data_IF_004090766370
#
_entry.id   IF_004090766370
#
_cell.length_a   1.000
_cell.length_b   1.000
_cell.length_c   1.000
_cell.angle_alpha   90.00
_cell.angle_beta   90.00
_cell.angle_gamma   90.00
#
_symmetry.space_group_name_H-M   'P 1'
#
loop_
_entity.id
_entity.type
_entity.pdbx_description
1 polymer ?
#
# COMPACT_ATOMS: atom_id res chain seq x y z
N UNK A 1 -19.53 -27.25 7.66
CA UNK A 1 -19.51 -26.65 7.27
C UNK A 1 -19.49 -25.06 6.69
N UNK A 2 -20.48 -25.13 5.57
CA UNK A 2 -20.56 -23.69 5.11
C UNK A 2 -20.47 -22.80 5.85
N UNK A 3 -20.14 -22.58 6.91
CA UNK A 3 -20.08 -21.43 7.55
C UNK A 3 -18.98 -20.65 7.43
N UNK A 4 -17.66 -21.48 6.93
CA UNK A 4 -16.86 -21.13 6.48
C UNK A 4 -17.13 -19.96 5.62
N UNK A 5 -17.76 -19.93 4.65
CA UNK A 5 -17.68 -19.06 3.47
C UNK A 5 -18.36 -18.06 4.16
N UNK A 6 -19.54 -18.04 4.69
CA UNK A 6 -19.95 -17.13 5.42
C UNK A 6 -19.00 -16.42 6.55
N UNK A 7 -18.05 -16.57 6.75
CA UNK A 7 -16.83 -16.32 7.39
C UNK A 7 -15.68 -15.89 7.24
N UNK A 8 -15.97 -15.70 5.75
CA UNK A 8 -15.16 -15.58 4.64
C UNK A 8 -15.18 -13.71 4.58
N UNK A 9 -13.83 -13.20 4.79
CA UNK A 9 -13.66 -11.49 5.18
C UNK A 9 -13.97 -11.29 3.51
N UNK A 10 -15.04 -10.31 4.17
CA UNK A 10 -15.34 -9.37 2.96
C UNK A 10 -14.78 -8.61 2.07
N UNK A 11 -14.97 -8.68 0.59
CA UNK A 11 -14.56 -8.46 -0.12
C UNK A 11 -12.98 -6.98 0.29
N UNK A 12 -12.21 -6.79 -0.43
CA UNK A 12 -11.56 -5.50 0.21
C UNK A 12 -12.58 -4.64 -0.67
N UNK A 13 -13.06 -3.39 -0.19
CA UNK A 13 -13.68 -2.54 -1.10
C UNK A 13 -12.33 -1.01 -1.60
N UNK A 14 -12.33 -1.03 -2.69
CA UNK A 14 -11.46 0.35 -2.70
C UNK A 14 -12.24 1.54 -2.66
N UNK A 15 -11.81 2.61 -2.26
CA UNK A 15 -12.20 3.61 -1.93
C UNK A 15 -11.69 4.30 -2.79
N UNK A 16 -12.03 5.74 -3.20
CA UNK A 16 -12.39 7.31 -3.86
C UNK A 16 -10.37 7.50 -3.74
N UNK A 17 -9.81 6.98 -4.94
CA UNK A 17 -8.41 7.42 -5.11
C UNK A 17 -7.36 6.45 -4.69
N UNK A 18 -7.82 5.30 -4.55
CA UNK A 18 -7.35 4.54 -4.60
C UNK A 18 -6.07 4.02 -6.00
N UNK A 19 -6.62 4.31 -6.37
CA UNK A 19 -5.61 4.29 -7.93
C UNK A 19 -4.18 5.37 -7.89
N UNK A 20 -4.69 6.28 -7.20
CA UNK A 20 -4.09 7.82 -7.03
C UNK A 20 -5.12 8.92 -8.29
N UNK A 21 -5.96 8.78 -8.73
CA UNK A 21 -6.80 9.29 -9.95
C UNK A 21 -8.08 9.60 -9.41
N UNK A 22 -8.44 10.92 -9.37
CA UNK A 22 -9.61 11.59 -8.95
C UNK A 22 -10.34 12.67 -10.38
N UNK A 23 -11.14 13.15 -10.39
CA UNK A 23 -11.57 14.00 -10.70
C UNK A 23 -11.99 15.26 -10.05
N UNK A 24 -11.63 16.57 -11.10
CA UNK A 24 -11.79 17.48 -10.91
C UNK A 24 -12.94 17.93 -9.81
N UNK A 25 -14.12 17.55 -10.48
CA UNK A 25 -15.77 17.62 -9.70
C UNK A 25 -15.11 17.23 -8.54
N UNK A 26 -14.55 16.46 -7.69
CA UNK A 26 -14.61 15.45 -6.38
C UNK A 26 -13.95 16.03 -5.77
N UNK A 27 -12.54 17.37 -5.82
CA UNK A 27 -11.56 17.72 -5.43
C UNK A 27 -11.05 17.06 -5.01
N UNK A 28 -9.59 17.44 -4.57
CA UNK A 28 -8.30 16.93 -4.18
C UNK A 28 -8.41 15.97 -3.48
N UNK A 29 -7.16 14.63 -3.91
CA UNK A 29 -7.59 13.62 -2.81
C UNK A 29 -6.74 13.67 -1.35
N UNK A 30 -7.26 13.49 -0.19
CA UNK A 30 -6.52 13.42 0.96
C UNK A 30 -4.76 13.27 0.34
N UNK A 31 -3.83 13.63 1.38
CA UNK A 31 -2.58 13.03 1.64
C UNK A 31 -2.12 12.80 2.90
N UNK A 32 -1.54 11.44 3.27
CA UNK A 32 -0.91 10.98 3.83
C UNK A 32 -0.21 11.70 4.47
N UNK A 33 -0.04 11.81 6.08
CA UNK A 33 1.22 12.71 6.51
C UNK A 33 2.20 12.43 7.08
N UNK A 34 3.31 12.94 6.26
CA UNK A 34 4.31 12.45 6.07
C UNK A 34 4.84 12.87 7.45
N UNK A 35 4.59 13.78 8.28
CA UNK A 35 5.10 13.53 9.82
C UNK A 35 5.07 12.85 10.72
N UNK A 36 3.64 11.87 10.47
CA UNK A 36 3.53 10.46 10.74
C UNK A 36 3.40 9.54 10.44
N UNK A 37 3.98 9.59 9.49
CA UNK A 37 4.88 8.27 8.51
C UNK A 37 6.01 8.58 9.37
N UNK A 38 7.07 9.74 9.17
CA UNK A 38 8.31 9.19 9.83
C UNK A 38 8.55 9.40 11.52
N UNK A 39 7.19 9.62 12.11
CA UNK A 39 7.14 8.84 13.30
C UNK A 39 6.91 7.33 13.47
N UNK A 40 6.28 6.88 12.93
CA UNK A 40 5.98 5.58 12.86
C UNK A 40 7.11 4.55 12.59
N UNK A 41 7.74 5.38 11.50
CA UNK A 41 8.92 4.43 11.42
C UNK A 41 10.03 4.21 12.19
N UNK A 42 10.53 5.36 12.79
CA UNK A 42 10.98 5.15 13.79
C UNK A 42 10.82 4.59 14.91
N UNK A 43 9.44 4.45 14.88
CA UNK A 43 9.23 3.58 16.47
C UNK A 43 9.00 1.95 15.58
N UNK A 44 8.71 1.77 14.65
CA UNK A 44 9.22 0.69 14.08
C UNK A 44 10.34 0.05 13.54
N UNK A 45 11.46 1.04 13.41
CA UNK A 45 12.86 0.59 13.79
C UNK A 45 13.46 0.04 15.26
N UNK A 46 12.47 0.80 16.37
CA UNK A 46 12.78 0.98 17.45
C UNK A 46 12.36 -1.01 17.66
N UNK A 47 11.25 -0.97 17.44
CA UNK A 47 10.84 -2.36 17.58
C UNK A 47 11.55 -3.49 17.12
N UNK A 48 12.02 -3.34 15.75
CA UNK A 48 12.67 -4.42 15.04
C UNK A 48 14.40 -4.37 15.62
N UNK A 49 14.76 -2.92 16.27
CA UNK A 49 16.44 -3.22 16.88
C UNK A 49 17.12 -3.02 15.79
N UNK A 50 16.88 -1.87 14.82
CA UNK A 50 17.48 -1.42 13.61
C UNK A 50 17.17 0.00 13.90
N UNK A 51 17.36 0.48 12.35
CA UNK A 51 17.01 1.72 11.44
C UNK A 51 16.42 2.03 10.76
N UNK A 52 16.12 3.34 11.00
CA UNK A 52 15.28 4.18 9.52
C UNK A 52 16.36 4.44 8.74
N UNK A 53 15.96 3.60 7.08
CA UNK A 53 16.51 3.76 6.27
C UNK A 53 16.04 4.82 5.12
N UNK A 54 16.93 5.25 3.82
CA UNK A 54 15.85 6.45 3.20
C UNK A 54 14.44 6.89 3.10
N UNK A 55 13.33 7.81 3.14
CA UNK A 55 12.16 7.66 2.74
C UNK A 55 12.38 8.92 1.92
N UNK A 56 11.94 7.86 0.80
CA UNK A 56 11.96 8.77 -0.53
C UNK A 56 10.56 9.38 -0.73
N UNK A 57 9.69 10.31 -0.74
CA UNK A 57 8.67 10.47 -0.92
C UNK A 57 8.15 10.63 -2.44
N UNK A 58 6.72 10.40 -2.62
CA UNK A 58 6.63 9.97 -4.11
C UNK A 58 6.77 11.35 -4.74
N UNK A 59 6.87 11.02 -6.21
CA UNK A 59 7.15 11.92 -7.37
C UNK A 59 5.63 11.59 -8.12
N UNK A 60 4.86 12.43 -8.69
CA UNK A 60 4.05 12.19 -9.59
C UNK A 60 4.83 11.52 -10.87
N UNK A 61 4.47 9.82 -11.17
CA UNK A 61 2.65 9.69 -11.20
C UNK A 61 2.77 8.21 -9.89
N UNK A 62 3.28 8.32 -9.46
CA UNK A 62 3.93 7.28 -8.09
C UNK A 62 2.74 7.36 -6.84
N UNK A 63 2.17 6.66 -6.47
CA UNK A 63 1.24 6.72 -5.85
C UNK A 63 1.39 6.53 -4.27
N UNK A 64 2.64 6.39 -4.07
CA UNK A 64 3.44 5.54 -3.01
C UNK A 64 4.58 5.94 -2.56
N UNK A 65 4.93 6.47 -0.85
CA UNK A 65 6.17 6.80 -0.84
C UNK A 65 6.66 5.37 0.04
N UNK A 66 8.45 5.35 -0.07
CA UNK A 66 9.15 4.61 -0.11
C UNK A 66 10.01 4.98 1.09
N UNK A 67 9.91 3.73 2.05
CA UNK A 67 11.11 3.64 3.34
C UNK A 67 11.57 2.58 3.46
N UNK A 68 12.49 2.46 4.31
CA UNK A 68 13.49 0.97 4.51
C UNK A 68 13.68 1.64 6.40
N UNK A 69 13.17 -0.14 6.65
CA UNK A 69 13.85 -0.32 8.38
C UNK A 69 15.05 -1.47 7.67
N UNK A 70 16.14 -1.35 8.57
CA UNK A 70 17.16 -2.64 8.83
C UNK A 70 16.97 -2.96 10.30
N UNK A 71 17.04 -4.24 9.83
CA UNK A 71 16.72 -5.29 11.22
C UNK A 71 17.90 -6.19 10.76
N UNK A 72 19.31 -5.85 11.62
CA UNK A 72 20.27 -6.80 11.41
C UNK A 72 21.12 -6.68 9.71
N UNK A 73 21.28 -7.74 9.53
CA UNK A 73 21.59 -7.37 7.80
C UNK A 73 20.44 -7.18 7.45
N UNK A 74 19.24 -7.48 7.43
CA UNK A 74 18.14 -7.76 6.55
C UNK A 74 17.69 -6.31 6.08
N UNK A 75 17.04 -5.63 4.84
CA UNK A 75 16.80 -4.53 4.68
C UNK A 75 14.94 -4.74 4.44
N UNK A 76 14.03 -4.50 4.91
CA UNK A 76 12.92 -4.07 4.73
C UNK A 76 12.60 -3.00 3.82
N UNK A 77 11.63 -3.06 2.99
CA UNK A 77 11.56 -2.11 2.06
C UNK A 77 9.54 -1.56 2.32
N UNK A 78 9.38 -0.55 2.97
CA UNK A 78 8.13 -0.33 3.26
C UNK A 78 7.61 0.61 2.27
N UNK A 79 6.53 0.65 2.01
CA UNK A 79 5.45 1.18 0.98
C UNK A 79 4.40 2.05 1.81
N UNK A 80 4.31 3.36 1.44
CA UNK A 80 2.76 4.36 2.25
C UNK A 80 2.76 4.49 1.48
N UNK A 81 0.82 4.34 0.64
CA UNK A 81 -0.11 5.12 -0.14
C UNK A 81 0.41 6.39 0.15
N UNK A 82 0.04 6.94 -1.13
CA UNK A 82 0.25 8.85 -1.21
C UNK A 82 -1.03 9.31 -0.44
N UNK A 83 -2.29 8.66 -0.53
CA UNK A 83 -3.71 9.02 -0.51
C UNK A 83 -4.58 8.75 0.95
N UNK A 84 -4.04 7.38 1.13
CA UNK A 84 -4.76 6.52 2.01
C UNK A 84 -3.51 5.88 3.01
N UNK A 85 -3.97 5.85 4.20
CA UNK A 85 -3.15 5.34 5.16
C UNK A 85 -2.49 3.93 5.42
N UNK A 86 -2.07 3.53 3.95
CA UNK A 86 -1.64 1.54 4.15
C UNK A 86 -0.49 1.80 4.13
N UNK A 87 -0.09 0.30 4.67
CA UNK A 87 1.22 0.43 4.69
C UNK A 87 1.38 -0.99 3.90
N UNK A 88 2.31 -1.85 3.16
CA UNK A 88 2.35 -2.61 2.55
C UNK A 88 4.51 -3.08 2.75
N UNK A 89 4.43 -4.00 2.86
CA UNK A 89 6.21 -4.54 2.46
C UNK A 89 6.61 -5.34 1.58
N UNK A 90 7.55 -4.64 0.44
CA UNK A 90 7.75 -5.08 -0.58
C UNK A 90 9.35 -5.65 -0.54
N UNK A 91 9.51 -6.38 -1.52
CA UNK A 91 10.76 -7.59 -1.93
C UNK A 91 11.68 -6.25 -2.24
N UNK A 92 11.73 -5.69 -2.57
CA UNK A 92 12.46 -4.41 -3.29
C UNK A 92 12.34 -3.23 -3.55
N UNK A 93 13.20 -2.36 -3.39
CA UNK A 93 12.78 -1.18 -3.54
C UNK A 93 12.50 -1.00 -5.06
N UNK A 94 11.60 -0.43 -5.62
CA UNK A 94 11.33 0.01 -7.32
C UNK A 94 10.87 1.15 -7.44
N UNK A 95 11.64 1.78 -8.29
CA UNK A 95 10.97 3.66 -8.73
C UNK A 95 9.50 3.30 -9.48
N UNK A 96 8.79 2.51 -10.17
CA UNK A 96 7.64 2.76 -10.07
C UNK A 96 6.73 1.98 -9.81
N UNK A 97 6.24 0.83 -9.99
CA UNK A 97 5.52 -0.03 -9.10
C UNK A 97 6.01 -1.80 -9.32
N UNK A 98 4.93 -1.86 -8.03
CA UNK A 98 5.58 -3.39 -7.95
C UNK A 98 4.36 -4.32 -7.48
N UNK A 99 4.43 -5.50 -7.38
CA UNK A 99 3.16 -6.60 -7.28
C UNK A 99 4.05 -7.72 -6.62
N UNK A 100 5.86 -7.29 -5.98
CA UNK A 100 6.18 -8.24 -5.18
C UNK A 100 5.93 -7.94 -3.69
N UNK A 101 4.75 -8.62 -2.98
CA UNK A 101 5.07 -8.17 -1.20
C UNK A 101 5.49 -8.81 -0.40
N UNK A 102 5.76 -8.61 0.45
CA UNK A 102 6.01 -9.74 1.44
C UNK A 102 5.23 -9.94 2.69
N UNK A 103 5.09 -10.91 3.47
CA UNK A 103 4.59 -10.71 4.74
C UNK A 103 5.25 -9.54 5.69
N UNK A 104 4.29 -8.83 6.38
CA UNK A 104 4.49 -8.19 7.44
C UNK A 104 5.53 -8.76 8.45
N UNK A 105 6.61 -8.09 9.11
CA UNK A 105 7.26 -8.52 9.84
C UNK A 105 6.67 -8.23 11.58
N UNK A 106 6.99 -9.28 12.52
CA UNK A 106 6.12 -9.03 13.76
C UNK A 106 6.14 -7.37 14.14
N UNK A 107 7.05 -7.08 14.29
CA UNK A 107 7.29 -5.17 14.53
C UNK A 107 6.60 -4.14 13.84
N UNK A 108 5.80 -4.88 12.73
CA UNK A 108 5.14 -3.96 11.56
C UNK A 108 3.82 -3.42 12.40
N UNK A 109 3.20 -4.01 13.74
CA UNK A 109 2.69 -3.57 14.75
C UNK A 109 2.82 -2.18 15.10
N UNK A 110 3.97 -2.22 14.94
CA UNK A 110 4.40 -0.11 15.30
C UNK A 110 3.90 1.01 14.48
N UNK A 111 2.98 0.79 13.49
CA UNK A 111 2.16 1.34 12.49
C UNK A 111 1.08 1.51 12.89
N UNK A 112 0.41 0.47 13.52
CA UNK A 112 -1.37 0.87 13.80
C UNK A 112 -1.57 1.66 14.79
N UNK A 113 -1.18 1.82 15.99
CA UNK A 113 -0.73 3.05 17.18
C UNK A 113 -1.23 4.59 16.15
N UNK A 114 0.04 5.08 15.30
CA UNK A 114 -0.33 6.03 14.83
C UNK A 114 -1.33 6.37 14.19
N UNK A 115 -2.50 4.54 13.39
CA UNK A 115 -3.59 4.97 12.82
C UNK A 115 -3.18 4.49 11.11
N UNK A 116 -2.06 4.06 11.09
CA UNK A 116 -2.08 3.33 10.01
C UNK A 116 -2.18 1.78 9.50
N UNK A 117 -2.75 1.52 8.59
CA UNK A 117 -3.31 -0.31 8.15
C UNK A 117 -2.23 -0.65 7.72
N UNK A 118 -1.31 -1.86 8.14
CA UNK A 118 -0.78 -2.60 7.40
C UNK A 118 -1.36 -3.78 6.84
N UNK A 119 -1.05 -3.72 5.07
CA UNK A 119 -1.71 -4.59 4.47
C UNK A 119 -0.96 -6.18 4.16
N UNK A 120 -1.49 -7.17 4.68
CA UNK A 120 -0.77 -8.81 4.59
C UNK A 120 -0.52 -8.82 2.98
N UNK A 121 0.11 -9.61 2.78
CA UNK A 121 0.31 -10.27 1.70
C UNK A 121 -0.58 -10.90 0.86
N UNK A 122 -1.64 -11.59 2.02
CA UNK A 122 -2.61 -11.87 1.24
C UNK A 122 -3.57 -11.32 0.73
N UNK A 123 -3.72 -10.02 1.25
CA UNK A 123 -4.57 -8.88 0.82
C UNK A 123 -4.06 -8.20 -0.44
N UNK A 124 -2.78 -8.08 -0.33
CA UNK A 124 -2.15 -7.52 -1.35
C UNK A 124 -1.87 -8.29 -2.48
N UNK A 125 -2.00 -9.89 -2.94
CA UNK A 125 -2.02 -10.51 -3.58
C UNK A 125 -3.13 -11.29 -3.98
N UNK A 126 -4.38 -10.94 -3.76
CA UNK A 126 -5.21 -10.81 -4.08
C UNK A 126 -6.11 -10.61 -5.38
N UNK A 127 -6.29 -11.43 -5.93
CA UNK A 127 -6.93 -11.13 -7.55
C UNK A 127 -7.99 -10.28 -7.37
N UNK A 128 -7.73 -9.22 -8.43
CA UNK A 128 -8.67 -8.29 -8.62
C UNK A 128 -10.58 -8.71 -8.70
N UNK A 129 -10.63 -10.03 -9.33
CA UNK A 129 -11.94 -10.48 -8.96
C UNK A 129 -12.62 -10.47 -7.96
N UNK A 130 -11.67 -10.46 -6.58
CA UNK A 130 -11.99 -10.72 -5.36
C UNK A 130 -12.08 -9.50 -4.70
N UNK A 131 -12.10 -8.50 -5.19
CA UNK A 131 -11.92 -7.33 -4.95
C UNK A 131 -13.52 -6.64 -5.14
N UNK A 132 -13.81 -5.42 -4.47
CA UNK A 132 -15.03 -4.63 -4.87
C UNK A 132 -14.36 -3.50 -5.44
N UNK A 133 -14.69 -3.45 -7.21
CA UNK A 133 -13.66 -2.21 -7.87
C UNK A 133 -15.03 -1.66 -8.75
N UNK A 134 -15.81 -1.40 -7.79
CA UNK A 134 -16.85 -0.62 -8.03
C UNK A 134 -16.33 0.65 -8.69
N UNK A 135 -16.03 1.54 -7.57
CA UNK A 135 -15.15 2.94 -7.98
C UNK A 135 -14.16 3.13 -8.82
N UNK A 136 -13.83 1.96 -9.67
CA UNK A 136 -13.28 2.31 -10.51
C UNK A 136 -13.75 2.47 -12.02
N UNK A 137 -13.20 3.67 -12.26
CA UNK A 137 -13.54 4.49 -13.54
C UNK A 137 -12.98 3.73 -15.09
N UNK A 138 -14.06 3.98 -15.73
CA UNK A 138 -13.67 3.40 -17.47
C UNK A 138 -11.97 3.59 -17.91
N UNK A 139 -11.43 4.74 -17.15
CA UNK A 139 -9.83 5.34 -17.64
C UNK A 139 -9.01 4.43 -16.60
N UNK A 140 -9.33 4.22 -15.32
CA UNK A 140 -8.56 3.46 -14.28
C UNK A 140 -8.25 2.03 -15.07
N UNK A 141 -9.84 1.33 -15.36
CA UNK A 141 -9.71 0.05 -16.26
C UNK A 141 -8.80 0.08 -17.37
N UNK A 142 -8.97 1.19 -17.98
CA UNK A 142 -7.80 0.90 -18.90
C UNK A 142 -6.32 1.22 -18.69
N UNK A 143 -6.00 1.70 -17.27
CA UNK A 143 -4.74 1.72 -16.91
C UNK A 143 -3.90 0.23 -16.52
N UNK A 144 -5.10 -0.39 -15.44
CA UNK A 144 -5.10 -1.80 -15.29
C UNK A 144 -4.82 -2.67 -16.61
N UNK A 145 -5.59 -2.65 -17.24
CA UNK A 145 -5.08 -3.71 -18.44
C UNK A 145 -3.93 -3.41 -19.13
N UNK A 146 -3.52 -1.65 -19.21
CA UNK A 146 -2.34 -1.28 -20.09
C UNK A 146 -0.79 -1.66 -19.39
N UNK A 147 -1.13 -1.56 -18.01
CA UNK A 147 0.02 -2.30 -17.20
C UNK A 147 -0.26 -3.83 -17.28
N UNK A 148 -1.17 -4.53 -17.24
CA UNK A 148 -1.44 -5.78 -16.51
C UNK A 148 -1.55 -5.86 -15.73
N UNK A 149 -2.05 -5.36 -14.59
CA UNK A 149 -2.53 -5.16 -13.19
C UNK A 149 -3.63 -6.41 -12.95
N UNK A 150 -2.93 -7.56 -12.14
CA UNK A 150 -3.73 -8.30 -11.74
C UNK A 150 -4.39 -8.61 -10.20
N UNK A 151 -3.42 -7.58 -9.22
CA UNK A 151 -3.70 -8.00 -7.94
C UNK A 151 -4.10 -6.27 -7.30
N UNK A 152 -4.45 -6.48 -5.89
CA UNK A 152 -5.26 -5.08 -5.51
C UNK A 152 -3.78 -4.49 -5.16
N UNK A 153 -2.61 -5.08 -4.98
CA UNK A 153 -0.94 -4.07 -4.66
C UNK A 153 -1.09 -3.91 -5.64
N UNK A 154 -1.18 -3.97 -6.83
CA UNK A 154 -0.96 -3.66 -7.99
C UNK A 154 -1.90 -2.08 -8.38
N UNK A 155 -2.94 -2.00 -7.71
CA UNK A 155 -3.38 -1.02 -7.51
C UNK A 155 -3.90 0.45 -7.53
N UNK A 156 -3.00 -0.38 -5.70
CA UNK A 156 -2.56 0.68 -4.78
C UNK A 156 -1.66 1.26 -5.11
N UNK A 157 -0.11 0.61 -5.43
CA UNK A 157 0.59 0.55 -5.40
C UNK A 157 1.51 1.48 -7.13
N UNK A 158 1.06 2.00 -7.78
CA UNK A 158 1.40 2.19 -9.02
C UNK A 158 1.69 3.51 -9.31
N UNK A 159 2.20 3.21 -10.74
CA UNK A 159 2.76 4.89 -10.95
C UNK A 159 2.40 5.05 -12.71
N UNK A 160 1.10 5.09 -12.64
CA UNK A 160 0.24 5.25 -13.83
C UNK A 160 0.46 6.47 -13.49
N UNK A 161 0.51 6.87 -15.84
CA UNK A 161 0.66 8.29 -16.18
C UNK A 161 -0.67 8.49 -16.90
#
# INVERSE_FOLDING_TARGET
>A
VSRVAMEKKAAFTLPRGATGFFRTEDGPLPETDLRALRSALYAAARAAGGQVGELEERTYPRTFHTAAVTEGAREWIILCHAHHPWIAFAQERRDWYTEEFRAPPPWAHAFTDPGFVVLDRTELTAPLADIDTSVLTRGEWREVRFYGITTLGGVLFNSWD
#
